data_IF_323818457241
#
_entry.id   IF_323818457241
#
_cell.length_a   1.000
_cell.length_b   1.000
_cell.length_c   1.000
_cell.angle_alpha   90.00
_cell.angle_beta   90.00
_cell.angle_gamma   90.00
#
_symmetry.space_group_name_H-M   'P 1'
#
loop_
_entity.id
_entity.type
_entity.pdbx_description
1 polymer ?
#
# COMPACT_ATOMS: atom_id res chain seq x y z
N UNK A 1 -27.51 -22.16 37.99
CA UNK A 1 -27.09 -20.73 39.00
C UNK A 1 -26.43 -20.10 37.93
N UNK A 2 -27.58 -18.72 37.36
CA UNK A 2 -26.30 -18.04 36.05
C UNK A 2 -25.67 -17.24 37.20
N UNK A 3 -24.54 -16.80 36.50
CA UNK A 3 -23.56 -15.77 37.29
C UNK A 3 -23.61 -14.64 36.06
N UNK A 4 -23.67 -13.76 37.06
CA UNK A 4 -23.88 -12.16 36.31
C UNK A 4 -22.63 -11.38 36.76
N UNK A 5 -22.27 -10.57 35.67
CA UNK A 5 -21.00 -9.89 36.42
C UNK A 5 -21.92 -8.69 36.72
N UNK A 6 -20.77 -7.73 37.47
CA UNK A 6 -20.93 -6.66 37.73
C UNK A 6 -22.05 -5.29 37.04
N UNK A 7 -21.91 -5.42 36.07
CA UNK A 7 -22.92 -4.62 34.54
C UNK A 7 -23.91 -5.48 33.97
N UNK A 8 -24.30 -6.35 34.87
CA UNK A 8 -25.81 -7.10 34.96
C UNK A 8 -26.28 -8.12 33.50
N UNK A 9 -24.85 -8.10 32.67
CA UNK A 9 -24.04 -9.39 31.73
C UNK A 9 -24.16 -10.79 32.03
N UNK A 10 -25.28 -11.61 31.61
CA UNK A 10 -25.45 -12.67 31.97
C UNK A 10 -23.87 -13.27 31.59
N UNK A 11 -22.87 -13.99 31.73
CA UNK A 11 -22.12 -14.59 31.37
C UNK A 11 -21.93 -16.39 31.54
N UNK A 12 -21.65 -16.93 30.14
CA UNK A 12 -21.57 -18.26 30.50
C UNK A 12 -20.39 -19.06 31.11
N UNK A 13 -18.88 -17.58 31.57
CA UNK A 13 -18.10 -18.54 31.98
C UNK A 13 -17.70 -17.21 33.53
N UNK A 14 -16.83 -17.84 34.45
CA UNK A 14 -16.52 -16.65 35.13
C UNK A 14 -14.92 -17.45 35.64
N UNK A 15 -14.08 -16.92 34.57
CA UNK A 15 -12.51 -16.87 35.13
C UNK A 15 -11.95 -16.26 36.54
N UNK A 16 -11.70 -17.06 37.12
CA UNK A 16 -10.96 -16.30 39.04
C UNK A 16 -9.50 -16.36 38.47
N UNK A 17 -9.06 -15.63 38.27
CA UNK A 17 -7.78 -15.19 38.16
C UNK A 17 -7.51 -15.31 39.79
N UNK A 18 -6.52 -16.48 40.36
CA UNK A 18 -6.09 -15.98 41.50
C UNK A 18 -5.40 -14.92 41.73
N UNK A 19 -4.34 -14.81 43.28
CA UNK A 19 -3.28 -13.90 43.30
C UNK A 19 -3.11 -12.61 41.77
N UNK A 20 -3.18 -11.71 41.94
CA UNK A 20 -2.74 -11.02 40.22
C UNK A 20 -1.07 -10.94 40.89
N UNK A 21 -0.55 -10.83 41.98
CA UNK A 21 0.52 -10.38 42.25
C UNK A 21 1.28 -11.63 41.41
N UNK A 22 1.16 -12.79 40.77
CA UNK A 22 1.80 -13.80 40.60
C UNK A 22 1.60 -13.54 38.41
N UNK A 23 0.77 -13.43 38.32
CA UNK A 23 0.11 -13.19 36.62
C UNK A 23 1.25 -12.95 35.51
N UNK A 24 1.88 -13.88 34.97
CA UNK A 24 2.53 -13.48 33.86
C UNK A 24 2.00 -13.05 32.66
N UNK A 25 2.21 -11.56 32.27
CA UNK A 25 1.41 -11.00 31.07
C UNK A 25 1.59 -11.71 29.93
N UNK A 26 2.48 -12.31 29.88
CA UNK A 26 2.47 -13.63 28.05
C UNK A 26 1.69 -14.89 28.47
N UNK A 27 1.10 -15.42 29.84
CA UNK A 27 0.11 -16.56 30.10
C UNK A 27 -1.05 -15.88 29.75
N UNK A 28 -1.53 -14.64 29.85
CA UNK A 28 -2.80 -13.98 29.35
C UNK A 28 -3.01 -13.64 27.77
N UNK A 29 -1.98 -13.71 26.58
CA UNK A 29 -2.00 -13.96 25.76
C UNK A 29 -1.77 -15.12 24.67
N UNK A 30 -1.66 -16.16 26.25
CA UNK A 30 -1.47 -17.88 25.11
C UNK A 30 -2.58 -18.27 24.83
N UNK A 31 -3.66 -18.09 25.76
CA UNK A 31 -5.22 -18.28 25.29
C UNK A 31 -5.94 -17.60 23.84
N UNK A 32 -5.34 -16.63 23.81
CA UNK A 32 -5.92 -15.90 22.25
C UNK A 32 -5.45 -16.53 21.10
N UNK A 33 -5.20 -17.41 20.95
CA UNK A 33 -5.24 -18.32 19.51
C UNK A 33 -5.92 -17.55 18.67
N UNK A 34 -5.16 -17.02 18.14
CA UNK A 34 -5.13 -16.85 16.66
C UNK A 34 -6.98 -16.17 16.21
N UNK A 35 -7.10 -15.18 16.43
CA UNK A 35 -8.49 -15.07 15.69
C UNK A 35 -7.78 -14.53 14.95
N UNK A 36 -7.39 -15.17 13.61
CA UNK A 36 -6.68 -14.83 12.39
C UNK A 36 -7.00 -13.63 11.78
N UNK A 37 -5.98 -12.80 12.35
CA UNK A 37 -6.34 -11.74 11.45
C UNK A 37 -6.16 -11.75 10.31
N UNK A 38 -7.46 -11.75 9.80
CA UNK A 38 -7.95 -11.76 8.35
C UNK A 38 -6.38 -10.97 7.89
N UNK A 39 -5.73 -11.71 7.07
CA UNK A 39 -5.10 -11.05 6.20
C UNK A 39 -5.43 -10.58 4.94
N UNK A 40 -5.90 -9.30 5.37
CA UNK A 40 -6.35 -8.18 4.08
C UNK A 40 -5.21 -7.73 3.51
N UNK A 41 -5.08 -8.93 2.21
CA UNK A 41 -4.43 -8.72 1.50
C UNK A 41 -4.12 -7.34 0.96
N UNK A 42 -3.12 -6.81 0.82
CA UNK A 42 -2.63 -4.89 0.79
C UNK A 42 -3.68 -4.95 -1.03
N UNK A 43 -4.08 -4.22 -1.27
CA UNK A 43 -5.11 -4.03 -2.92
C UNK A 43 -3.99 -3.76 -4.13
N UNK A 44 -3.87 -4.41 -4.91
CA UNK A 44 -3.14 -4.20 -5.66
C UNK A 44 -3.00 -3.81 -6.87
N UNK A 45 -4.24 -2.74 -6.83
CA UNK A 45 -4.76 -1.78 -8.03
C UNK A 45 -4.06 -0.76 -7.07
N UNK A 46 -3.72 -0.28 -5.59
CA UNK A 46 -3.00 0.56 -5.15
C UNK A 46 -1.16 0.24 -5.56
N UNK A 47 -0.30 0.70 -5.72
CA UNK A 47 1.00 1.02 -4.95
C UNK A 47 1.14 0.54 -3.91
N UNK A 48 2.72 0.06 -3.92
CA UNK A 48 3.28 -0.29 -2.77
C UNK A 48 3.28 0.47 -1.49
N UNK A 49 3.28 0.94 -0.06
CA UNK A 49 3.64 1.47 0.53
C UNK A 49 5.04 1.83 0.50
N UNK A 50 5.79 1.24 0.31
CA UNK A 50 7.38 2.09 -0.06
C UNK A 50 7.63 2.76 -0.91
N UNK A 51 6.78 2.00 -2.03
CA UNK A 51 6.40 3.27 -3.38
C UNK A 51 5.62 4.33 -3.17
N UNK A 52 4.26 4.72 -2.02
CA UNK A 52 4.21 5.67 -1.83
C UNK A 52 4.67 6.54 -0.86
N UNK A 53 5.63 6.34 -0.46
CA UNK A 53 6.74 7.15 0.99
C UNK A 53 8.08 7.53 -0.22
N UNK A 54 8.45 6.75 -1.10
CA UNK A 54 9.35 7.64 -2.29
C UNK A 54 8.80 8.48 -3.14
N UNK A 55 7.43 8.51 -3.68
CA UNK A 55 6.36 9.08 -4.31
C UNK A 55 6.24 10.75 -3.40
N UNK A 56 6.00 10.20 -2.25
CA UNK A 56 5.66 11.66 -1.59
C UNK A 56 7.13 12.68 -1.18
N UNK A 57 8.58 11.76 -1.05
CA UNK A 57 9.69 12.05 -0.97
C UNK A 57 10.34 13.12 -2.13
N UNK A 58 9.53 12.48 -3.66
CA UNK A 58 10.10 13.24 -4.53
C UNK A 58 9.24 14.53 -5.18
N UNK A 59 8.08 14.79 -4.02
CA UNK A 59 6.71 15.67 -4.12
C UNK A 59 5.93 15.35 -4.97
N UNK A 60 5.21 13.63 -4.63
CA UNK A 60 3.85 13.90 -5.29
C UNK A 60 2.73 14.26 -4.49
N UNK A 61 2.18 15.16 -5.06
CA UNK A 61 0.90 15.90 -4.24
C UNK A 61 -0.17 16.16 -5.15
N UNK A 62 -0.73 14.79 -5.59
CA UNK A 62 -2.01 14.31 -6.74
C UNK A 62 -2.92 13.96 -5.53
N UNK A 63 -4.08 14.42 -5.58
CA UNK A 63 -4.76 13.85 -4.90
C UNK A 63 -5.22 12.11 -5.18
N UNK A 64 -5.68 11.57 -4.00
CA UNK A 64 -5.73 10.34 -3.78
C UNK A 64 -7.16 9.75 -3.02
N UNK A 65 -7.69 8.40 -3.28
CA UNK A 65 -8.91 8.33 -2.40
C UNK A 65 -8.33 7.44 -0.97
N UNK A 66 -7.33 6.62 -1.30
CA UNK A 66 -6.61 6.00 0.14
C UNK A 66 -5.52 6.51 0.15
N UNK A 67 -5.22 6.40 1.87
CA UNK A 67 -3.91 6.71 2.32
C UNK A 67 -3.25 5.74 3.14
N UNK A 68 -1.91 5.79 3.74
CA UNK A 68 -1.46 5.20 5.12
C UNK A 68 -1.64 6.30 6.46
N UNK A 69 -2.35 5.39 7.24
CA UNK A 69 -2.43 6.29 8.30
C UNK A 69 -1.16 6.03 9.31
N UNK A 70 -0.28 7.17 9.91
CA UNK A 70 1.40 6.45 10.40
C UNK A 70 0.30 6.34 11.92
N UNK A 71 -0.19 6.41 12.58
CA UNK A 71 -0.77 6.16 13.74
C UNK A 71 -1.47 5.44 14.16
N UNK A 72 -2.20 4.71 12.75
CA UNK A 72 -3.20 3.23 12.98
C UNK A 72 -2.40 2.45 12.19
N UNK A 73 -1.45 2.50 11.64
CA UNK A 73 -0.57 1.29 10.81
C UNK A 73 -1.80 1.11 10.07
N UNK A 74 -2.58 1.66 9.04
CA UNK A 74 -3.66 0.81 8.05
C UNK A 74 -3.96 2.06 6.98
N UNK A 75 -4.09 1.29 6.51
CA UNK A 75 -4.64 2.02 4.82
C UNK A 75 -6.04 2.56 5.27
N UNK A 76 -6.58 3.94 4.91
CA UNK A 76 -7.62 4.23 5.18
C UNK A 76 -8.10 4.74 3.92
N UNK A 77 -9.21 5.00 3.90
CA UNK A 77 -10.17 6.19 2.48
C UNK A 77 -10.87 7.36 2.61
N UNK A 78 -10.80 8.03 2.18
CA UNK A 78 -12.00 9.31 2.33
C UNK A 78 -13.16 8.89 2.89
N UNK A 79 -13.85 9.57 3.80
CA UNK A 79 -15.11 9.39 4.22
C UNK A 79 -15.88 10.38 4.58
N UNK A 80 -17.33 10.78 4.25
CA UNK A 80 -18.36 11.75 5.03
C UNK A 80 -17.85 11.75 6.18
N UNK A 81 -18.79 12.87 7.02
CA UNK A 81 -19.21 13.07 8.59
C UNK A 81 -19.67 11.81 8.69
N UNK A 82 -20.38 10.84 8.13
CA UNK A 82 -21.27 9.88 8.61
C UNK A 82 -20.45 8.59 8.37
N UNK A 83 -19.02 8.37 8.32
CA UNK A 83 -17.80 7.38 8.29
C UNK A 83 -18.33 6.44 6.84
N UNK A 84 -19.46 7.28 5.84
CA UNK A 84 -19.22 6.54 4.59
C UNK A 84 -18.69 6.98 3.78
N UNK A 85 -17.70 6.02 2.77
CA UNK A 85 -17.13 6.29 1.30
C UNK A 85 -17.63 7.28 1.05
N UNK A 86 -16.58 8.03 0.74
CA UNK A 86 -16.65 9.60 -0.17
C UNK A 86 -15.90 9.46 -1.13
N UNK A 87 -16.20 9.48 -2.29
CA UNK A 87 -15.34 9.25 -3.75
C UNK A 87 -14.45 10.46 -3.56
N UNK A 88 -14.40 11.79 -2.92
CA UNK A 88 -13.48 12.48 -3.17
C UNK A 88 -12.02 12.27 -2.94
N UNK A 89 -11.00 13.29 -3.49
CA UNK A 89 -9.99 12.61 -3.41
C UNK A 89 -8.96 14.04 -2.86
N UNK A 90 -8.47 13.37 -1.99
CA UNK A 90 -7.47 14.78 -1.12
C UNK A 90 -5.57 14.32 -1.19
N UNK A 91 -4.98 15.17 -1.08
CA UNK A 91 -3.78 15.52 -1.06
C UNK A 91 -2.98 15.01 0.84
N UNK A 92 -2.67 13.67 0.84
CA UNK A 92 -2.46 13.62 1.93
C UNK A 92 -0.88 13.62 2.04
N UNK A 93 -0.31 14.32 1.46
CA UNK A 93 0.82 14.39 2.00
C UNK A 93 1.25 15.85 2.46
N UNK A 94 -0.01 15.98 2.76
CA UNK A 94 0.26 17.36 3.42
C UNK A 94 1.23 17.80 4.57
N UNK A 95 1.49 16.41 5.62
CA UNK A 95 2.10 16.46 6.50
C UNK A 95 2.58 15.03 7.09
N UNK A 96 3.26 15.05 8.30
CA UNK A 96 4.27 13.34 8.17
C UNK A 96 2.89 12.31 8.56
N UNK A 97 2.31 12.62 9.29
CA UNK A 97 0.83 11.45 9.88
C UNK A 97 0.54 10.62 8.85
N UNK A 98 0.31 11.09 7.52
CA UNK A 98 -0.14 10.22 6.76
C UNK A 98 0.57 10.31 5.22
N UNK A 99 0.44 9.07 4.09
CA UNK A 99 0.98 9.15 3.34
C UNK A 99 0.15 8.83 2.10
N UNK A 100 -0.30 9.49 0.84
CA UNK A 100 -1.19 9.58 -0.20
C UNK A 100 -0.89 7.51 -0.71
N UNK A 101 -1.47 7.37 -1.15
CA UNK A 101 -1.61 5.71 -1.63
C UNK A 101 -2.25 6.04 -3.13
N UNK A 102 -1.74 6.64 -4.48
CA UNK A 102 -2.06 6.51 -5.10
C UNK A 102 -2.14 4.89 -6.26
N UNK A 103 -3.16 4.75 -6.76
CA UNK A 103 -3.23 3.74 -8.09
C UNK A 103 -1.98 3.70 -8.92
N UNK A 104 -1.79 2.51 -9.79
CA UNK A 104 -0.66 3.06 -10.32
C UNK A 104 -1.05 3.73 -11.74
N UNK A 105 -2.24 3.66 -12.23
CA UNK A 105 -2.70 5.10 -13.22
C UNK A 105 -2.03 6.39 -12.60
N UNK A 106 -2.46 6.49 -11.38
CA UNK A 106 -2.09 7.90 -11.10
C UNK A 106 -1.25 8.46 -10.89
N UNK A 107 0.05 7.22 -10.47
CA UNK A 107 1.64 7.64 -10.56
C UNK A 107 2.14 7.79 -12.18
N UNK A 108 1.47 7.43 -12.97
CA UNK A 108 2.07 6.87 -14.58
C UNK A 108 1.35 8.13 -15.29
N UNK A 109 -0.10 8.65 -14.92
CA UNK A 109 -0.37 10.33 -15.14
C UNK A 109 0.58 10.97 -14.67
N UNK A 110 0.86 11.19 -12.88
CA UNK A 110 2.05 12.03 -12.85
C UNK A 110 3.23 12.12 -13.34
N UNK A 111 3.96 10.97 -13.62
CA UNK A 111 5.07 11.14 -14.16
C UNK A 111 4.86 11.83 -15.58
N UNK A 112 4.31 10.85 -16.46
CA UNK A 112 3.32 11.52 -17.96
C UNK A 112 3.96 13.11 -17.81
N UNK A 113 2.89 13.58 -16.88
CA UNK A 113 2.62 15.17 -16.66
C UNK A 113 4.32 16.20 -16.48
N UNK A 114 5.31 15.15 -15.73
CA UNK A 114 7.03 15.38 -15.67
C UNK A 114 7.19 15.09 -17.13
N UNK A 115 6.99 14.62 -18.14
CA UNK A 115 7.84 14.14 -19.72
C UNK A 115 7.97 12.66 -19.66
N UNK A 116 8.20 11.92 -18.37
CA UNK A 116 8.37 10.77 -18.35
C UNK A 116 7.84 9.62 -19.13
N UNK A 117 7.37 8.97 -19.56
CA UNK A 117 6.69 7.56 -20.53
C UNK A 117 7.48 6.32 -19.65
N UNK A 118 6.38 5.84 -19.09
CA UNK A 118 6.69 4.29 -18.90
C UNK A 118 5.68 3.41 -20.15
N UNK A 119 7.01 2.56 -20.85
CA UNK A 119 6.44 1.36 -21.65
C UNK A 119 6.44 0.17 -21.36
N UNK A 120 5.29 -0.34 -20.94
CA UNK A 120 5.32 -1.51 -20.64
C UNK A 120 4.77 -2.58 -21.73
N UNK A 121 6.15 -3.74 -22.26
CA UNK A 121 5.46 -4.69 -23.46
C UNK A 121 5.91 -6.22 -23.67
N UNK A 122 5.34 -6.85 -23.87
CA UNK A 122 5.72 -8.11 -23.98
C UNK A 122 6.78 -8.79 -24.44
N UNK A 123 7.30 -9.68 -24.16
CA UNK A 123 8.64 -9.75 -24.25
C UNK A 123 8.97 -10.91 -25.84
N UNK A 124 7.83 -10.96 -25.84
CA UNK A 124 7.99 -12.09 -27.19
C UNK A 124 6.62 -12.04 -27.99
N UNK A 125 6.30 -11.99 -28.92
CA UNK A 125 5.52 -11.88 -30.26
C UNK A 125 4.76 -13.61 -30.43
N UNK A 126 5.10 -14.23 -30.08
CA UNK A 126 4.57 -15.82 -29.93
C UNK A 126 3.33 -15.80 -28.53
N UNK A 127 3.21 -15.35 -27.66
CA UNK A 127 2.67 -15.21 -26.59
C UNK A 127 3.12 -16.61 -25.62
N UNK A 128 3.75 -17.37 -26.28
CA UNK A 128 4.16 -18.43 -25.41
C UNK A 128 5.32 -18.41 -24.19
N UNK A 129 5.90 -17.12 -24.19
CA UNK A 129 6.34 -16.69 -22.97
C UNK A 129 5.76 -15.20 -21.80
N UNK A 130 5.06 -15.84 -21.13
CA UNK A 130 4.26 -14.12 -19.84
C UNK A 130 5.47 -14.01 -20.09
N UNK A 131 6.32 -13.51 -20.38
CA UNK A 131 7.43 -12.40 -20.12
C UNK A 131 7.29 -10.74 -20.37
N UNK A 132 7.12 -10.31 -19.70
CA UNK A 132 7.09 -8.56 -19.97
C UNK A 132 8.69 -7.66 -19.71
N UNK A 133 8.59 -6.98 -20.56
CA UNK A 133 9.92 -5.56 -20.26
C UNK A 133 9.42 -4.51 -20.29
N UNK A 134 10.21 -3.22 -19.67
CA UNK A 134 9.80 -2.20 -19.52
C UNK A 134 10.69 -1.04 -20.34
N UNK A 135 10.29 0.13 -20.60
CA UNK A 135 11.42 1.10 -20.89
C UNK A 135 10.81 2.35 -20.56
N UNK A 136 11.94 3.36 -20.57
CA UNK A 136 10.98 4.73 -19.67
C UNK A 136 11.86 5.69 -21.25
N UNK A 137 11.09 6.52 -21.98
CA UNK A 137 10.90 7.30 -22.89
C UNK A 137 11.08 8.65 -21.80
N UNK A 138 12.03 9.88 -21.91
CA UNK A 138 12.08 11.60 -21.88
C UNK A 138 12.26 12.33 -22.57
N UNK A 139 11.17 13.33 -22.68
CA UNK A 139 11.27 14.06 -23.58
C UNK A 139 11.15 13.74 -24.56
N UNK A 140 11.15 12.56 -25.30
CA UNK A 140 11.43 11.49 -27.02
C UNK A 140 12.23 11.45 -27.02
N UNK A 141 13.18 10.60 -25.64
CA UNK A 141 14.56 10.24 -25.80
C UNK A 141 14.53 9.35 -24.93
N UNK A 142 15.15 8.05 -25.75
CA UNK A 142 15.08 6.70 -24.63
C UNK A 142 15.97 6.62 -23.52
N UNK A 143 15.10 6.91 -22.33
CA UNK A 143 16.37 7.24 -21.47
C UNK A 143 16.17 5.65 -20.51
N UNK A 144 16.02 4.73 -20.75
CA UNK A 144 16.51 3.32 -20.51
C UNK A 144 15.74 2.61 -21.62
N UNK A 145 16.38 1.34 -22.14
CA UNK A 145 15.80 0.44 -22.94
C UNK A 145 15.23 -0.60 -22.29
N UNK A 146 14.47 -1.33 -23.51
CA UNK A 146 13.75 -2.14 -22.66
C UNK A 146 14.73 -3.68 -22.25
N UNK A 147 14.91 -4.19 -21.41
CA UNK A 147 15.63 -5.58 -20.89
C UNK A 147 15.38 -6.64 -21.66
N UNK A 148 15.85 -6.87 -22.38
CA UNK A 148 15.32 -8.54 -23.53
C UNK A 148 15.40 -9.82 -22.58
N UNK A 149 16.28 -9.52 -21.65
CA UNK A 149 16.03 -10.84 -20.93
C UNK A 149 15.86 -10.94 -19.29
N UNK A 150 14.71 -10.18 -19.68
CA UNK A 150 13.74 -9.71 -18.67
C UNK A 150 12.89 -10.72 -18.28
N UNK A 151 12.83 -11.94 -17.68
CA UNK A 151 11.81 -12.94 -17.55
C UNK A 151 10.15 -12.46 -16.53
N UNK A 152 9.91 -11.38 -16.76
CA UNK A 152 9.37 -10.84 -15.74
C UNK A 152 7.42 -11.34 -15.90
N UNK A 153 6.40 -11.27 -14.71
CA UNK A 153 5.44 -10.72 -14.62
C UNK A 153 5.00 -9.24 -15.08
N UNK A 154 3.56 -9.03 -15.54
CA UNK A 154 3.22 -7.53 -16.20
C UNK A 154 3.04 -6.88 -14.79
N UNK A 155 2.55 -7.57 -13.52
CA UNK A 155 2.98 -7.15 -11.78
C UNK A 155 4.25 -6.84 -11.73
N UNK A 156 5.39 -7.48 -12.12
CA UNK A 156 6.61 -6.86 -11.29
C UNK A 156 7.32 -6.21 -12.89
N UNK A 157 6.89 -6.35 -13.89
CA UNK A 157 7.25 -5.02 -14.86
C UNK A 157 7.25 -3.90 -14.57
N UNK A 158 5.60 -3.62 -14.08
CA UNK A 158 5.23 -2.58 -13.50
C UNK A 158 5.70 -2.19 -12.49
N UNK A 159 5.75 -2.74 -11.48
CA UNK A 159 6.09 -1.82 -10.26
C UNK A 159 8.40 -2.23 -10.57
N UNK A 160 8.84 -2.29 -10.87
CA UNK A 160 9.70 -2.21 -11.26
C UNK A 160 9.89 -1.13 -12.20
N UNK A 161 9.00 -0.51 -13.06
CA UNK A 161 8.99 0.60 -13.92
C UNK A 161 8.63 1.94 -13.35
N UNK A 162 7.40 1.44 -11.82
CA UNK A 162 7.58 2.34 -11.32
C UNK A 162 8.52 2.96 -10.69
N UNK A 163 9.58 1.79 -10.08
CA UNK A 163 10.94 2.23 -8.99
C UNK A 163 12.23 2.99 -10.20
N UNK A 164 11.88 2.56 -11.25
CA UNK A 164 13.04 3.11 -12.06
C UNK A 164 12.82 4.43 -12.79
N UNK A 165 11.19 4.62 -12.78
CA UNK A 165 10.70 6.48 -13.02
C UNK A 165 11.20 6.97 -11.71
N UNK A 166 11.02 6.67 -10.80
CA UNK A 166 11.15 7.27 -9.62
C UNK A 166 12.71 7.54 -9.22
N UNK A 167 13.99 6.52 -9.63
CA UNK A 167 15.36 6.76 -9.23
C UNK A 167 15.71 7.56 -10.57
N UNK A 168 15.14 7.53 -12.11
CA UNK A 168 15.05 8.65 -12.70
C UNK A 168 14.77 10.16 -12.65
N UNK A 169 13.73 10.25 -11.82
CA UNK A 169 13.23 11.24 -11.76
C UNK A 169 14.59 12.04 -10.58
N UNK A 170 14.51 11.27 -9.67
CA UNK A 170 15.27 11.94 -8.51
C UNK A 170 16.91 12.41 -8.96
N UNK A 171 17.40 11.47 -10.25
CA UNK A 171 18.65 11.72 -10.50
C UNK A 171 18.80 12.99 -11.43
N UNK A 172 17.57 13.23 -12.22
CA UNK A 172 17.69 14.46 -12.98
C UNK A 172 16.99 15.81 -12.21
N UNK A 173 17.06 15.80 -11.36
CA UNK A 173 16.52 17.05 -10.09
C UNK A 173 17.97 17.09 -9.31
N UNK A 174 19.25 16.65 -9.60
CA UNK A 174 20.35 16.81 -9.12
C UNK A 174 21.04 17.93 -10.20
#
# INVERSE_FOLDING_TARGET
>A
MQIINNTGAIIKEQINLGDIDNLNIDDLFKNNTSKKMKNYEYPNWLVSLEIAKELKEIGFKEKCLCYWHEYFHRIECSTDDEDRLCPEYYDYNTDESTTSLPTWEQVFEWFRSKGYHGVIAVGDESGELNEYSYCIDYLNELSSDFEQDSHLTYEEAREALVKALIQTYKSEQL
#
